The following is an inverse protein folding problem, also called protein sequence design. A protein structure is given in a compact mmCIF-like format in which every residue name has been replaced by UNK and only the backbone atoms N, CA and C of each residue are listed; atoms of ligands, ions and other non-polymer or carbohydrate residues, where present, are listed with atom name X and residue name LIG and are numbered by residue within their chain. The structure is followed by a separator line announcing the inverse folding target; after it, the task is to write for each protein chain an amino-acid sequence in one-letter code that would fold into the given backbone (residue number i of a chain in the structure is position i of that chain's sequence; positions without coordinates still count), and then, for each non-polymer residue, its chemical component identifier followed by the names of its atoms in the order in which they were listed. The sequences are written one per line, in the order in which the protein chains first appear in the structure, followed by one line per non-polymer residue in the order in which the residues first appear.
data_IF_654876369088
#
_entry.id   IF_654876369088
#
_cell.length_a   1.000
_cell.length_b   1.000
_cell.length_c   1.000
_cell.angle_alpha   90.00
_cell.angle_beta   90.00
_cell.angle_gamma   90.00
#
_symmetry.space_group_name_H-M   'P 1'
#
loop_
_entity.id
_entity.type
_entity.pdbx_description
1 polymer ?
#
# COMPACT_ATOMS: atom_id res chain seq x y z
N UNK A 1 -7.79 24.14 -2.38
CA UNK A 1 -7.83 25.28 -2.84
C UNK A 1 -6.14 25.88 -2.96
N UNK A 2 -5.54 25.46 -4.08
CA UNK A 2 -3.95 26.10 -4.70
C UNK A 2 -4.55 27.80 -4.67
N UNK A 3 -3.50 28.64 -4.38
CA UNK A 3 -3.32 29.56 -4.01
C UNK A 3 -2.93 29.87 -5.85
N UNK A 4 -3.11 30.52 -6.67
CA UNK A 4 -2.38 30.92 -8.05
C UNK A 4 -2.12 32.71 -7.91
N UNK A 5 -1.49 33.29 -8.14
CA UNK A 5 -1.06 35.00 -8.58
C UNK A 5 -0.93 34.87 -9.66
N UNK A 6 -1.65 35.99 -10.29
CA UNK A 6 -0.37 36.65 -11.86
C UNK A 6 0.64 37.84 -11.52
N UNK A 7 1.76 37.07 -12.28
CA UNK A 7 2.86 37.54 -12.23
C UNK A 7 3.38 38.80 -13.09
N UNK A 8 2.46 38.31 -14.31
CA UNK A 8 2.44 39.27 -15.58
C UNK A 8 2.23 38.62 -16.97
N UNK A 9 1.95 39.64 -17.55
CA UNK A 9 1.65 39.46 -19.08
C UNK A 9 2.20 40.20 -19.85
N UNK A 10 3.00 39.55 -20.90
CA UNK A 10 3.86 39.89 -22.21
C UNK A 10 3.48 39.65 -23.39
N UNK A 11 2.37 40.65 -23.77
CA UNK A 11 1.95 40.55 -25.21
C UNK A 11 2.82 41.15 -26.47
N UNK A 12 3.97 41.19 -26.01
CA UNK A 12 5.02 41.70 -27.20
C UNK A 12 6.18 40.72 -26.83
N UNK A 13 5.98 39.54 -26.60
CA UNK A 13 7.29 38.26 -27.27
C UNK A 13 7.29 38.17 -28.33
N UNK A 14 8.44 37.33 -28.64
CA UNK A 14 8.74 36.96 -30.40
C UNK A 14 7.69 36.07 -31.06
N UNK A 15 7.54 35.45 -29.89
CA UNK A 15 6.56 33.60 -30.30
C UNK A 15 5.19 34.42 -29.91
N UNK A 16 4.92 35.04 -29.41
CA UNK A 16 3.01 35.55 -29.14
C UNK A 16 3.13 35.93 -27.37
N UNK A 17 2.10 35.96 -27.15
CA UNK A 17 1.25 36.69 -25.65
C UNK A 17 1.57 35.73 -24.74
N UNK A 18 2.67 35.71 -23.49
CA UNK A 18 3.09 34.96 -22.69
C UNK A 18 2.41 35.32 -21.61
N UNK A 19 1.64 34.63 -20.57
CA UNK A 19 1.55 34.56 -19.32
C UNK A 19 2.14 34.22 -18.10
N UNK A 20 2.55 34.96 -17.33
CA UNK A 20 3.71 34.54 -16.26
C UNK A 20 2.44 34.31 -15.46
N UNK A 21 2.22 33.13 -14.22
CA UNK A 21 1.47 32.63 -13.51
C UNK A 21 2.64 32.43 -11.95
N UNK A 22 2.11 32.67 -10.90
CA UNK A 22 3.19 32.38 -9.53
C UNK A 22 2.34 31.38 -8.76
N UNK A 23 2.87 30.09 -8.50
CA UNK A 23 2.00 29.59 -7.51
C UNK A 23 2.18 29.69 -6.19
N UNK A 24 1.19 29.85 -5.28
CA UNK A 24 1.39 30.06 -3.97
C UNK A 24 0.61 28.93 -3.08
N UNK A 25 1.21 28.10 -1.91
CA UNK A 25 0.97 27.14 -0.77
C UNK A 25 1.52 26.26 -0.57
N UNK A 26 1.25 24.73 -0.36
CA UNK A 26 1.03 23.83 -0.48
C UNK A 26 1.50 22.81 -1.76
N UNK A 27 1.45 23.42 -3.14
CA UNK A 27 2.46 23.12 -4.13
C UNK A 27 3.80 24.00 -4.20
N UNK A 28 4.16 24.43 -3.47
CA UNK A 28 5.71 24.42 -3.38
C UNK A 28 6.68 23.57 -2.95
N UNK A 29 7.17 23.06 -4.13
CA UNK A 29 8.43 22.21 -3.60
C UNK A 29 7.73 20.22 -3.50
N UNK A 30 6.29 20.25 -3.75
CA UNK A 30 6.50 18.81 -4.38
C UNK A 30 5.92 18.87 -5.88
N UNK A 31 7.10 18.27 -6.44
CA UNK A 31 6.95 18.18 -8.18
C UNK A 31 5.08 17.42 -8.90
N UNK A 32 5.23 16.31 -8.25
CA UNK A 32 4.17 15.99 -8.16
C UNK A 32 2.67 16.46 -8.38
N UNK A 33 2.45 17.91 -7.39
CA UNK A 33 1.56 18.54 -7.17
C UNK A 33 1.88 19.34 -8.11
N UNK A 34 2.89 20.24 -8.59
CA UNK A 34 2.97 21.02 -9.22
C UNK A 34 2.78 21.33 -10.70
N UNK A 35 2.82 19.66 -11.30
CA UNK A 35 2.49 19.31 -12.33
C UNK A 35 1.27 19.24 -12.79
N UNK A 36 0.41 18.38 -12.09
CA UNK A 36 -1.04 18.55 -12.14
C UNK A 36 -1.91 19.93 -12.03
N UNK A 37 -1.19 21.04 -11.07
CA UNK A 37 -2.05 22.02 -11.30
C UNK A 37 -1.74 22.51 -12.64
N UNK A 38 -0.33 22.60 -12.91
CA UNK A 38 0.16 22.73 -14.22
C UNK A 38 -0.83 22.76 -15.39
N UNK A 39 -0.66 21.63 -15.03
CA UNK A 39 -1.84 20.88 -16.78
C UNK A 39 -3.31 21.56 -16.39
N UNK A 40 -3.44 21.69 -15.45
CA UNK A 40 -4.97 21.97 -15.57
C UNK A 40 -5.24 23.40 -15.42
N UNK A 41 -4.32 24.50 -15.32
CA UNK A 41 -4.12 25.98 -15.40
C UNK A 41 -3.92 26.06 -17.49
N UNK A 42 -2.67 25.22 -17.92
CA UNK A 42 -2.74 25.29 -18.92
C UNK A 42 -4.19 25.18 -20.10
N UNK A 43 -5.19 23.84 -19.62
CA UNK A 43 -6.36 23.38 -20.47
C UNK A 43 -7.27 24.51 -19.78
N UNK A 44 -7.07 25.34 -18.80
CA UNK A 44 -8.07 26.67 -18.65
C UNK A 44 -7.83 27.44 -19.38
N UNK A 45 -6.46 27.97 -19.34
CA UNK A 45 -5.96 28.93 -20.70
C UNK A 45 -6.43 28.67 -21.70
N UNK A 46 -6.02 27.58 -22.08
CA UNK A 46 -6.45 27.22 -23.65
C UNK A 46 -7.72 27.11 -24.10
N UNK A 47 -8.53 26.95 -22.83
CA UNK A 47 -9.81 27.22 -23.35
C UNK A 47 -10.38 28.59 -23.42
N UNK A 48 -10.32 29.35 -22.29
CA UNK A 48 -10.91 30.80 -21.85
C UNK A 48 -9.88 31.78 -22.45
N UNK A 49 -8.70 32.17 -23.11
CA UNK A 49 -7.98 32.50 -23.70
C UNK A 49 -6.96 32.02 -24.72
N UNK A 50 -7.58 31.55 -25.70
CA UNK A 50 -6.73 30.75 -26.92
C UNK A 50 -5.90 32.21 -27.47
N UNK A 51 -6.06 33.17 -27.31
CA UNK A 51 -5.09 33.89 -27.50
C UNK A 51 -3.47 34.09 -26.47
N UNK A 52 -3.23 33.25 -25.58
CA UNK A 52 -2.04 33.14 -25.23
C UNK A 52 -1.41 32.10 -25.81
N UNK A 53 -0.30 32.16 -26.25
CA UNK A 53 0.56 31.63 -26.46
C UNK A 53 1.43 30.29 -26.00
N UNK A 54 2.10 30.95 -25.13
CA UNK A 54 2.98 30.48 -23.82
C UNK A 54 2.66 30.69 -22.64
N UNK A 55 2.48 30.29 -21.77
CA UNK A 55 2.47 30.35 -19.80
C UNK A 55 3.75 29.83 -19.52
N UNK A 56 4.33 30.72 -18.73
CA UNK A 56 5.20 30.79 -17.70
C UNK A 56 4.79 30.53 -16.26
N UNK A 57 5.45 29.82 -15.41
CA UNK A 57 5.01 29.72 -14.09
C UNK A 57 6.60 29.75 -13.26
N UNK A 58 6.35 30.96 -12.86
CA UNK A 58 7.63 30.94 -11.74
C UNK A 58 7.65 30.63 -10.65
N UNK A 59 8.32 29.67 -10.25
CA UNK A 59 8.89 28.87 -8.67
C UNK A 59 9.36 27.38 -9.56
N UNK A 60 9.18 27.19 -10.96
CA UNK A 60 9.30 25.30 -11.33
C UNK A 60 11.17 25.82 -12.49
N UNK A 61 12.04 26.07 -11.65
CA UNK A 61 13.35 26.63 -12.47
C UNK A 61 13.33 24.80 -13.27
N UNK A 62 13.34 24.86 -14.56
CA UNK A 62 13.39 23.72 -15.77
C UNK A 62 14.98 23.52 -15.40
N UNK A 63 14.75 22.88 -14.39
CA UNK A 63 16.22 22.05 -14.22
C UNK A 63 16.87 21.38 -15.62
N UNK A 64 17.64 21.02 -16.13
CA UNK A 64 18.27 20.30 -17.18
C UNK A 64 17.99 19.08 -16.62
N UNK A 65 17.53 18.22 -17.79
CA UNK A 65 17.24 16.84 -17.36
C UNK A 65 19.11 16.08 -17.39
N UNK A 66 19.26 15.69 -16.21
CA UNK A 66 20.67 15.41 -15.71
C UNK A 66 21.12 15.45 -14.38
N UNK A 67 19.74 14.40 -13.78
CA UNK A 67 20.36 13.79 -12.56
C UNK A 67 18.79 13.18 -11.90
N UNK A 68 18.69 11.94 -12.66
CA UNK A 68 17.37 10.92 -11.92
C UNK A 68 17.45 11.27 -10.24
N UNK A 69 16.38 11.95 -9.63
CA UNK A 69 15.88 11.99 -8.46
C UNK A 69 15.64 10.33 -8.50
N UNK A 70 16.48 9.29 -7.96
CA UNK A 70 16.02 8.11 -7.42
C UNK A 70 14.71 8.03 -7.19
N UNK A 71 13.87 7.47 -7.76
CA UNK A 71 12.17 7.17 -7.43
C UNK A 71 12.56 6.37 -6.26
N UNK A 72 12.13 6.49 -4.97
CA UNK A 72 11.92 5.99 -4.14
C UNK A 72 10.87 4.75 -3.89
N UNK A 73 11.20 4.15 -4.79
CA UNK A 73 10.49 2.75 -4.92
C UNK A 73 9.77 2.64 -3.59
N UNK A 74 8.65 2.38 -3.12
CA UNK A 74 8.19 2.27 -1.89
C UNK A 74 7.42 0.86 -1.87
N UNK A 75 9.25 0.37 -0.69
CA UNK A 75 9.22 -1.26 -0.85
C UNK A 75 8.35 -1.46 -0.08
N UNK A 76 7.47 -2.28 0.88
CA UNK A 76 6.71 -2.45 1.69
C UNK A 76 8.24 -2.46 2.88
N UNK A 77 8.06 -1.69 3.68
CA UNK A 77 9.17 -1.74 4.78
C UNK A 77 9.22 -3.28 5.66
N UNK A 78 10.53 -3.82 5.31
CA UNK A 78 10.47 -5.12 6.03
C UNK A 78 9.99 -5.05 7.70
N UNK A 79 9.38 -5.77 8.40
CA UNK A 79 9.17 -5.75 9.66
C UNK A 79 10.94 -5.34 10.40
N UNK A 80 10.85 -4.63 11.27
CA UNK A 80 12.18 -4.14 12.18
C UNK A 80 12.94 -4.71 12.84
N UNK A 81 12.88 -6.05 12.42
CA UNK A 81 13.81 -7.33 13.14
C UNK A 81 14.43 -8.12 12.17
N UNK A 82 14.48 -8.27 10.64
CA UNK A 82 14.76 -9.13 9.49
C UNK A 82 16.62 -8.70 9.62
N UNK A 83 17.08 -9.83 9.55
CA UNK A 83 18.36 -10.01 9.71
C UNK A 83 18.91 -9.49 7.97
N UNK A 84 19.95 -8.35 8.12
CA UNK A 84 20.17 -7.68 6.72
C UNK A 84 21.35 -9.03 6.10
N UNK A 85 20.52 -9.87 5.26
CA UNK A 85 21.28 -10.55 4.35
C UNK A 85 20.61 -11.40 3.31
N UNK A 86 20.59 -11.11 1.83
CA UNK A 86 20.24 -12.18 0.72
C UNK A 86 18.62 -11.00 0.41
N UNK A 87 19.14 -10.73 -1.09
CA UNK A 87 18.10 -10.08 -1.46
C UNK A 87 16.82 -11.52 -1.68
N UNK A 88 15.86 -10.88 -1.15
CA UNK A 88 15.04 -11.61 -0.49
C UNK A 88 14.03 -12.12 -2.14
N UNK A 89 14.08 -13.61 -2.48
CA UNK A 89 13.66 -14.18 -3.77
C UNK A 89 11.91 -13.41 -3.90
N UNK A 90 11.43 -13.22 -4.48
CA UNK A 90 10.24 -12.97 -5.21
C UNK A 90 8.75 -13.93 -4.21
N UNK A 91 8.27 -13.30 -3.03
CA UNK A 91 7.53 -14.71 -2.16
C UNK A 91 6.77 -15.49 -3.07
N UNK A 92 7.04 -16.61 -2.85
CA UNK A 92 6.54 -17.98 -3.93
C UNK A 92 5.06 -17.93 -2.91
N UNK A 93 4.10 -17.77 -4.01
CA UNK A 93 2.59 -17.77 -4.07
C UNK A 93 2.11 -19.19 -4.25
N UNK A 94 1.34 -19.79 -3.04
CA UNK A 94 0.64 -20.98 -3.05
C UNK A 94 -0.66 -20.79 -3.42
N UNK A 95 -0.85 -22.01 -4.17
CA UNK A 95 -3.00 -21.54 -4.72
C UNK A 95 -3.02 -22.93 -3.46
N UNK A 96 -4.24 -22.51 -2.61
CA UNK A 96 -5.07 -23.00 -1.49
C UNK A 96 -6.03 -23.90 -2.00
N UNK A 97 -6.16 -25.52 -1.82
CA UNK A 97 -7.45 -25.53 -2.36
C UNK A 97 -8.38 -25.42 -1.72
N UNK A 98 -9.98 -25.21 -2.65
CA UNK A 98 -11.17 -25.05 -1.92
C UNK A 98 -11.33 -25.37 -0.82
N UNK A 99 -11.06 -26.85 -0.49
CA UNK A 99 -11.18 -27.35 0.87
C UNK A 99 -10.80 -27.05 2.43
N UNK A 100 -9.71 -26.72 1.63
CA UNK A 100 -8.71 -25.81 2.77
C UNK A 100 -9.59 -24.77 3.36
N UNK A 101 -10.47 -23.91 2.64
CA UNK A 101 -11.01 -22.71 2.79
C UNK A 101 -11.69 -22.41 3.99
N UNK A 102 -11.96 -22.02 4.75
CA UNK A 102 -13.77 -21.70 5.41
C UNK A 102 -14.78 -21.38 4.25
N UNK A 103 -15.95 -21.93 4.64
CA UNK A 103 -16.84 -22.72 4.22
C UNK A 103 -17.92 -21.79 4.18
N UNK A 104 -17.71 -20.60 5.17
CA UNK A 104 -18.97 -19.47 5.67
C UNK A 104 -18.25 -18.23 6.40
N UNK A 105 -19.44 -17.37 6.51
CA UNK A 105 -18.58 -16.06 7.40
C UNK A 105 -18.28 -16.38 8.56
N UNK A 106 -17.70 -15.70 9.41
CA UNK A 106 -17.06 -16.06 10.53
C UNK A 106 -16.91 -17.37 10.95
N UNK A 107 -15.96 -18.08 10.43
CA UNK A 107 -15.59 -19.20 10.57
C UNK A 107 -13.89 -19.16 9.85
N UNK A 108 -13.21 -19.88 11.14
CA UNK A 108 -11.85 -20.35 10.89
C UNK A 108 -11.77 -21.62 10.29
N UNK A 109 -10.47 -21.77 9.44
CA UNK A 109 -9.89 -23.26 8.88
C UNK A 109 -8.45 -23.26 9.31
N UNK A 110 -7.67 -23.88 9.31
CA UNK A 110 -6.15 -24.37 8.95
C UNK A 110 -5.75 -24.97 8.42
N UNK A 111 -4.86 -24.14 7.00
CA UNK A 111 -4.23 -25.11 6.14
C UNK A 111 -2.71 -25.31 6.13
N UNK A 112 -2.42 -26.26 5.78
CA UNK A 112 -0.98 -26.34 5.74
C UNK A 112 -0.20 -26.53 4.88
N UNK A 113 0.86 -25.69 4.26
CA UNK A 113 1.36 -25.71 3.02
C UNK A 113 3.10 -25.60 3.66
N UNK A 114 3.63 -26.90 2.51
CA UNK A 114 4.88 -27.21 2.61
C UNK A 114 5.26 -27.06 4.27
N UNK A 115 4.92 -27.36 5.62
CA UNK A 115 4.66 -27.50 6.74
C UNK A 115 4.57 -26.17 7.71
N UNK A 116 4.15 -25.25 6.95
CA UNK A 116 3.77 -23.37 7.61
C UNK A 116 2.46 -24.29 7.58
N UNK A 117 1.84 -23.59 8.87
CA UNK A 117 0.15 -23.90 9.23
C UNK A 117 -0.27 -22.30 9.45
N UNK A 118 -0.94 -22.48 9.04
CA UNK A 118 -1.63 -21.30 8.51
C UNK A 118 -3.11 -20.86 8.93
N UNK A 119 -3.60 -19.99 9.90
CA UNK A 119 -4.84 -19.68 10.21
C UNK A 119 -5.62 -18.98 8.90
N UNK A 120 -6.76 -19.63 8.13
CA UNK A 120 -7.71 -18.51 7.36
C UNK A 120 -8.78 -18.12 8.57
N UNK A 121 -9.33 -16.65 8.31
CA UNK A 121 -10.41 -15.87 8.71
C UNK A 121 -11.29 -15.95 7.51
N UNK A 122 -12.78 -16.06 7.62
CA UNK A 122 -13.34 -15.65 6.32
C UNK A 122 -14.22 -14.92 7.47
N UNK A 123 -14.01 -13.54 7.14
CA UNK A 123 -15.39 -12.61 7.94
C UNK A 123 -16.44 -12.18 6.47
N UNK A 124 -17.87 -11.53 7.00
CA UNK A 124 -18.33 -11.34 5.66
C UNK A 124 -17.64 -9.99 4.57
N UNK A 125 -17.68 -10.63 3.19
CA UNK A 125 -16.60 -10.04 2.17
C UNK A 125 -15.00 -10.24 2.51
N UNK A 126 -14.44 -10.91 2.78
CA UNK A 126 -13.16 -10.67 2.82
C UNK A 126 -12.34 -11.79 3.26
N UNK A 127 -11.20 -12.76 3.30
CA UNK A 127 -10.79 -13.30 3.50
C UNK A 127 -9.41 -13.19 4.28
N UNK A 128 -8.86 -13.64 5.47
CA UNK A 128 -7.61 -13.09 5.83
C UNK A 128 -6.65 -14.52 6.25
N UNK A 129 -5.06 -14.27 5.88
CA UNK A 129 -4.33 -15.29 6.50
C UNK A 129 -3.80 -14.90 7.51
N UNK A 130 -3.23 -15.55 8.41
CA UNK A 130 -2.30 -15.78 9.61
C UNK A 130 -1.10 -16.95 9.89
N UNK A 131 -0.31 -16.38 10.31
CA UNK A 131 0.39 -17.53 10.72
C UNK A 131 -0.29 -18.38 11.77
N UNK A 132 -0.78 -19.69 11.95
CA UNK A 132 -1.56 -20.39 12.91
C UNK A 132 -0.49 -20.57 14.27
N UNK A 133 -0.13 -19.71 14.93
CA UNK A 133 0.82 -19.07 16.52
C UNK A 133 0.07 -17.52 16.87
N UNK A 134 -0.39 -18.15 17.95
CA UNK A 134 -0.82 -16.47 19.10
C UNK A 134 0.94 -16.10 19.49
N UNK A 135 1.07 -14.90 19.05
CA UNK A 135 2.23 -13.80 19.67
C UNK A 135 2.32 -13.68 20.64
N UNK A 136 1.33 -13.69 21.55
CA UNK A 136 1.69 -13.72 23.26
C UNK A 136 2.06 -14.67 23.91
N UNK A 137 1.86 -15.96 23.27
CA UNK A 137 1.85 -17.25 24.61
C UNK A 137 2.36 -18.35 23.27
N UNK A 138 2.41 -18.38 21.93
CA UNK A 138 3.10 -19.23 21.17
C UNK A 138 2.32 -20.43 21.17
N UNK A 139 1.03 -20.51 21.34
CA UNK A 139 -0.06 -21.89 21.31
C UNK A 139 -0.86 -21.64 19.97
N UNK A 140 -1.39 -22.76 19.25
CA UNK A 140 -2.10 -22.96 17.86
C UNK A 140 -3.35 -21.97 18.07
N UNK A 141 -3.61 -21.26 17.03
CA UNK A 141 -4.66 -20.46 17.04
C UNK A 141 -5.80 -21.15 16.21
N UNK A 142 -5.63 -22.37 16.24
CA UNK A 142 -6.30 -23.40 15.27
C UNK A 142 -8.11 -23.40 15.95
N UNK A 143 -7.69 -23.57 17.19
CA UNK A 143 -9.11 -23.89 18.18
C UNK A 143 -9.47 -22.40 18.76
N UNK A 144 -8.60 -21.13 17.98
CA UNK A 144 -9.51 -19.58 18.55
C UNK A 144 -10.86 -19.66 18.38
N UNK A 145 -11.70 -19.26 19.98
CA UNK A 145 -12.83 -18.71 18.82
C UNK A 145 -12.85 -17.32 18.10
N UNK A 146 -13.86 -17.23 17.41
CA UNK A 146 -14.05 -15.90 16.73
C UNK A 146 -15.05 -15.80 16.90
N UNK A 147 -15.45 -14.12 17.63
CA UNK A 147 -16.60 -13.87 18.01
C UNK A 147 -16.25 -12.08 16.98
N UNK A 148 -17.61 -12.20 15.95
CA UNK A 148 -17.69 -11.38 15.24
C UNK A 148 -16.25 -11.14 14.42
N UNK A 149 -15.56 -9.97 14.44
CA UNK A 149 -14.33 -9.61 13.85
C UNK A 149 -12.99 -10.40 14.80
N UNK A 150 -13.33 -10.65 16.01
CA UNK A 150 -12.05 -11.01 17.24
C UNK A 150 -11.83 -11.91 17.38
N UNK A 151 -10.60 -12.65 16.85
CA UNK A 151 -10.00 -13.93 17.47
C UNK A 151 -9.71 -13.92 18.75
N UNK A 152 -9.85 -14.76 19.51
CA UNK A 152 -9.28 -14.66 21.01
C UNK A 152 -8.74 -16.06 20.90
N UNK A 153 -7.91 -16.06 21.61
CA UNK A 153 -6.28 -17.20 21.57
C UNK A 153 -7.16 -17.62 23.37
N UNK A 154 -7.28 -19.39 22.88
CA UNK A 154 -7.57 -20.14 23.95
C UNK A 154 -7.53 -20.67 25.03
N UNK A 155 -5.72 -20.17 25.13
CA UNK A 155 -4.45 -19.88 26.22
C UNK A 155 -4.66 -19.21 27.01
N UNK A 156 -3.90 -17.98 26.30
CA UNK A 156 -3.76 -16.83 27.05
C UNK A 156 -5.14 -15.60 26.87
N UNK A 157 -6.11 -15.81 25.94
CA UNK A 157 -6.96 -15.29 26.14
C UNK A 157 -6.69 -13.89 25.74
N UNK A 158 -5.66 -13.40 24.81
CA UNK A 158 -4.96 -12.62 24.16
C UNK A 158 -6.54 -12.48 22.89
N UNK A 159 -6.67 -11.24 22.45
CA UNK A 159 -7.56 -10.88 21.72
C UNK A 159 -7.16 -10.09 20.52
N UNK A 160 -7.27 -10.51 19.28
CA UNK A 160 -7.13 -9.91 18.29
C UNK A 160 -7.82 -9.54 17.11
N UNK A 161 -7.94 -8.16 16.45
CA UNK A 161 -8.91 -7.80 15.30
C UNK A 161 -8.59 -7.98 14.19
N UNK A 162 -8.79 -9.22 13.33
CA UNK A 162 -8.54 -10.16 11.78
C UNK A 162 -9.36 -8.56 11.04
N UNK A 163 -9.70 -7.34 11.21
CA UNK A 163 -10.09 -6.76 10.49
C UNK A 163 -8.71 -5.70 10.12
N UNK A 164 -8.48 -5.52 11.39
CA UNK A 164 -7.31 -4.65 11.61
C UNK A 164 -5.90 -5.40 11.66
N UNK A 165 -5.81 -6.05 10.52
CA UNK A 165 -4.15 -6.89 10.36
C UNK A 165 -3.99 -7.70 11.82
N UNK A 166 -4.97 -8.24 12.36
CA UNK A 166 -4.53 -8.96 13.68
C UNK A 166 -3.98 -7.97 14.91
N UNK A 167 -4.36 -7.03 14.98
CA UNK A 167 -4.06 -6.15 15.74
C UNK A 167 -4.75 -6.59 17.27
N UNK A 168 -3.40 -6.62 18.48
CA UNK A 168 -4.18 -6.79 19.50
C UNK A 168 -3.53 -5.66 20.50
N UNK A 169 -4.04 -5.99 21.79
CA UNK A 169 -3.23 -4.85 22.80
C UNK A 169 -1.94 -4.34 22.76
N UNK A 170 -0.87 -5.30 23.01
CA UNK A 170 0.74 -5.24 22.97
C UNK A 170 1.21 -6.21 21.56
N UNK A 171 0.35 -7.19 21.16
CA UNK A 171 0.95 -7.62 20.13
C UNK A 171 0.00 -7.68 18.68
N UNK A 172 0.22 -8.37 17.72
CA UNK A 172 -0.49 -8.35 16.52
C UNK A 172 -0.12 -9.76 16.15
N UNK A 173 -1.22 -10.13 15.41
CA UNK A 173 -0.90 -11.68 14.76
C UNK A 173 -0.44 -11.59 13.11
N UNK A 174 0.59 -12.33 13.04
CA UNK A 174 1.91 -12.26 11.52
C UNK A 174 0.75 -12.45 10.42
N UNK A 175 0.05 -11.82 9.62
CA UNK A 175 -0.88 -11.65 8.26
C UNK A 175 0.21 -12.07 6.93
N UNK A 176 -0.90 -13.08 6.52
CA UNK A 176 0.19 -13.42 5.11
C UNK A 176 -0.41 -12.72 4.06
N UNK A 177 0.43 -12.40 3.22
CA UNK A 177 -0.19 -11.79 1.83
C UNK A 177 -1.29 -12.97 1.16
N UNK A 178 -2.63 -12.74 0.80
CA UNK A 178 -3.85 -13.42 0.01
C UNK A 178 -4.07 -12.59 -0.93
N UNK A 179 -4.33 -13.40 -1.96
CA UNK A 179 -4.96 -12.87 -2.95
C UNK A 179 -6.35 -13.61 -3.77
N UNK A 180 -6.96 -13.04 -3.96
CA UNK A 180 -8.39 -14.05 -4.54
C UNK A 180 -9.07 -13.34 -5.45
N UNK A 181 -8.39 -14.22 -6.95
CA UNK A 181 -8.62 -14.05 -7.78
C UNK A 181 -9.29 -15.27 -8.74
N UNK A 182 -9.96 -14.54 -9.70
CA UNK A 182 -11.25 -16.21 -10.46
C UNK A 182 -11.64 -17.30 -10.14
N UNK A 183 -12.00 -17.19 -8.52
CA UNK A 183 -12.31 -18.13 -7.69
C UNK A 183 -11.27 -19.22 -7.27
N UNK A 184 -9.90 -18.64 -7.93
CA UNK A 184 -9.15 -19.20 -7.00
C UNK A 184 -8.09 -18.14 -5.80
N UNK A 185 -7.51 -18.65 -4.66
CA UNK A 185 -7.26 -17.70 -3.56
C UNK A 185 -5.62 -18.97 -3.33
N UNK A 186 -4.91 -17.46 -3.22
CA UNK A 186 -3.31 -17.94 -3.09
C UNK A 186 -3.02 -17.10 -2.05
N UNK A 187 -2.12 -17.81 -1.50
CA UNK A 187 -0.99 -17.36 -0.27
C UNK A 187 -0.27 -16.93 -0.51
N UNK A 188 0.66 -15.80 0.13
CA UNK A 188 2.46 -15.70 -0.11
C UNK A 188 3.21 -16.07 0.95
N UNK A 189 3.76 -17.41 0.91
CA UNK A 189 4.67 -17.33 2.40
C UNK A 189 5.98 -16.55 1.87
N UNK A 190 6.51 -16.35 3.67
CA UNK A 190 7.87 -15.89 3.68
C UNK A 190 9.07 -17.20 3.17
N UNK A 191 9.57 -17.74 2.24
CA UNK A 191 10.83 -18.49 2.49
C UNK A 191 10.82 -18.61 4.00
N UNK A 192 10.80 -19.71 4.71
CA UNK A 192 11.06 -20.05 5.83
C UNK A 192 12.62 -20.56 6.04
N UNK A 193 13.54 -19.14 6.14
CA UNK A 193 14.96 -19.63 6.19
C UNK A 193 15.05 -20.34 7.10
N UNK A 194 15.71 -21.58 7.25
CA UNK A 194 15.58 -22.80 7.49
C UNK A 194 15.57 -22.67 9.44
N UNK A 195 14.58 -23.38 9.87
CA UNK A 195 14.87 -23.75 11.41
C UNK A 195 15.03 -25.59 10.87
N UNK A 196 16.06 -25.66 10.39
CA UNK A 196 17.08 -26.56 10.43
C UNK A 196 16.80 -27.09 11.96
N UNK A 197 16.77 -28.47 11.95
CA UNK A 197 16.69 -29.95 13.65
C UNK A 197 18.06 -28.68 14.37
#
# INVERSE_FOLDING_TARGET
AGDVDVAGLDTEAPEGPVLRLRLRGSCDGCPSSTQTVRWTIEEAVARLAPEIAHIEVEGVTQEPAAAGQPLLQIQPRPPADAPTGSAAEPPHWHTLATPALPARDHATRVADIEGNALLLVRLPGNLYAYRDRCPGCGADLRTAPLDGEFLCCAECAARFDVRHAGRGEHTHLEPLPLLEEEGAVRVALPELLGAGP
#
